data_IF_394287748776
#
_entry.id   IF_394287748776
#
_cell.length_a   1.000
_cell.length_b   1.000
_cell.length_c   1.000
_cell.angle_alpha   90.00
_cell.angle_beta   90.00
_cell.angle_gamma   90.00
#
_symmetry.space_group_name_H-M   'P 1'
#
loop_
_entity.id
_entity.type
_entity.pdbx_description
1 polymer ?
#
# COMPACT_ATOMS: atom_id res chain seq x y z
N UNK A 1 -5.19 -22.37 57.74
CA UNK A 1 -6.03 -22.62 56.70
C UNK A 1 -5.65 -21.13 55.83
N UNK A 2 -5.10 -19.87 55.69
CA UNK A 2 -5.28 -19.04 54.62
C UNK A 2 -4.18 -19.72 53.42
N UNK A 3 -3.17 -20.06 53.45
CA UNK A 3 -1.91 -20.79 53.07
C UNK A 3 -2.62 -21.34 51.87
N UNK A 4 -3.08 -22.06 52.32
CA UNK A 4 -3.48 -23.58 51.73
C UNK A 4 -4.58 -23.39 50.39
N UNK A 5 -5.74 -22.00 50.63
CA UNK A 5 -6.51 -21.69 49.92
C UNK A 5 -5.71 -20.30 48.65
N UNK A 6 -4.94 -19.70 49.38
CA UNK A 6 -3.84 -18.73 49.11
C UNK A 6 -3.45 -19.71 47.69
N UNK A 7 -2.87 -21.51 47.95
CA UNK A 7 -2.19 -21.90 46.78
C UNK A 7 -2.49 -22.47 46.10
N UNK A 8 -3.83 -22.92 46.76
CA UNK A 8 -5.34 -23.62 45.42
C UNK A 8 -5.85 -22.21 44.30
N UNK A 9 -5.33 -21.51 44.90
CA UNK A 9 -6.08 -20.11 43.74
C UNK A 9 -5.01 -19.75 42.94
N UNK A 10 -3.69 -19.84 43.69
CA UNK A 10 -2.41 -19.54 42.16
C UNK A 10 -2.47 -20.80 41.24
N UNK A 11 -2.56 -22.36 41.92
CA UNK A 11 -2.93 -23.11 40.75
C UNK A 11 -3.86 -22.95 39.76
N UNK A 12 -5.12 -23.15 40.21
CA UNK A 12 -6.39 -22.72 39.54
C UNK A 12 -6.50 -21.87 38.75
N UNK A 13 -5.96 -20.69 39.19
CA UNK A 13 -5.75 -19.40 37.53
C UNK A 13 -4.26 -19.60 36.57
N UNK A 14 -3.28 -20.42 37.40
CA UNK A 14 -2.15 -20.98 36.21
C UNK A 14 -3.08 -22.14 34.99
N UNK A 15 -3.38 -23.02 36.20
CA UNK A 15 -3.89 -24.17 35.09
C UNK A 15 -4.95 -23.35 34.00
N UNK A 16 -5.54 -22.82 34.40
CA UNK A 16 -6.91 -21.85 33.95
C UNK A 16 -6.39 -21.06 32.69
N UNK A 17 -4.70 -19.98 32.97
CA UNK A 17 -4.49 -19.46 31.59
C UNK A 17 -3.67 -20.42 30.93
N UNK A 18 -3.54 -21.32 31.44
CA UNK A 18 -2.52 -22.72 30.78
C UNK A 18 -3.16 -22.98 29.30
N UNK A 19 -4.57 -23.70 29.99
CA UNK A 19 -5.21 -24.41 29.31
C UNK A 19 -6.08 -22.98 27.97
N UNK A 20 -6.28 -21.57 28.62
CA UNK A 20 -7.22 -20.95 27.70
C UNK A 20 -5.47 -20.38 26.21
N UNK A 21 -4.57 -21.03 26.82
CA UNK A 21 -3.53 -19.97 25.87
C UNK A 21 -2.85 -21.42 25.19
N UNK A 22 -3.82 -22.32 25.14
CA UNK A 22 -3.24 -24.13 24.54
C UNK A 22 -4.38 -24.06 23.27
N UNK A 23 -5.61 -23.33 23.37
CA UNK A 23 -6.90 -23.87 22.80
C UNK A 23 -6.38 -22.61 21.50
N UNK A 24 -6.33 -23.31 20.55
CA UNK A 24 -5.99 -22.36 19.24
C UNK A 24 -7.49 -21.49 18.95
N UNK A 25 -7.01 -20.17 18.66
CA UNK A 25 -8.11 -19.33 18.28
C UNK A 25 -8.58 -19.61 16.83
N UNK A 26 -10.11 -19.72 17.00
CA UNK A 26 -10.73 -19.93 15.71
C UNK A 26 -11.57 -18.55 15.23
N UNK A 27 -11.30 -17.29 14.68
CA UNK A 27 -12.27 -16.39 14.81
C UNK A 27 -13.59 -17.05 14.33
N UNK A 28 -14.45 -16.27 14.60
CA UNK A 28 -16.01 -16.69 14.28
C UNK A 28 -16.61 -16.93 13.02
N UNK A 29 -15.64 -16.27 12.11
CA UNK A 29 -15.57 -16.04 10.65
C UNK A 29 -14.31 -16.74 10.04
N UNK A 30 -14.46 -17.66 8.97
CA UNK A 30 -12.84 -17.84 8.28
C UNK A 30 -13.12 -16.41 7.44
N UNK A 31 -12.08 -15.43 7.63
CA UNK A 31 -11.45 -14.91 6.96
C UNK A 31 -11.57 -14.47 5.40
N UNK A 32 -12.29 -14.36 4.23
CA UNK A 32 -11.86 -13.85 3.35
C UNK A 32 -10.41 -14.29 3.10
N UNK A 33 -10.39 -14.91 1.83
CA UNK A 33 -8.64 -14.52 0.75
C UNK A 33 -8.19 -12.90 0.94
N UNK A 34 -7.67 -12.28 1.03
CA UNK A 34 -6.90 -11.17 0.99
C UNK A 34 -5.62 -10.62 -0.23
N UNK A 35 -5.95 -10.02 -0.61
CA UNK A 35 -4.75 -9.40 -1.83
C UNK A 35 -4.34 -8.37 -0.72
N UNK A 36 -2.99 -7.88 -0.77
CA UNK A 36 -2.08 -7.13 -0.30
C UNK A 36 -1.77 -6.29 -1.19
N UNK A 37 -1.50 -5.25 -1.97
CA UNK A 37 -0.53 -4.57 -2.80
C UNK A 37 -0.21 -3.49 -2.17
N UNK A 38 1.11 -3.61 -1.91
CA UNK A 38 1.95 -2.59 -0.63
C UNK A 38 2.70 -1.64 -2.22
N UNK A 39 3.23 -0.42 -1.90
CA UNK A 39 4.12 -0.05 -2.92
C UNK A 39 4.41 1.32 -1.85
N UNK A 40 6.01 1.79 -2.44
CA UNK A 40 7.13 3.69 -2.21
C UNK A 40 7.28 3.46 -3.65
N UNK A 41 6.92 4.56 -4.08
CA UNK A 41 7.72 4.93 -4.98
C UNK A 41 7.17 6.04 -5.77
N UNK A 42 8.42 6.86 -6.52
CA UNK A 42 8.55 8.37 -6.05
C UNK A 42 7.57 8.25 -8.07
N UNK A 43 6.74 9.24 -8.08
CA UNK A 43 6.39 9.69 -9.54
C UNK A 43 7.27 10.62 -10.23
N UNK A 44 6.82 10.62 -11.19
CA UNK A 44 7.92 11.64 -12.22
C UNK A 44 8.10 12.84 -11.51
N UNK A 45 9.10 13.86 -11.88
CA UNK A 45 8.75 15.44 -11.80
C UNK A 45 8.14 15.71 -12.59
N UNK A 46 7.30 16.83 -12.07
CA UNK A 46 6.23 17.52 -12.92
C UNK A 46 6.69 18.34 -13.77
N UNK A 47 6.94 18.48 -15.06
CA UNK A 47 7.88 19.52 -16.16
C UNK A 47 7.35 20.83 -15.21
N UNK A 48 8.60 21.67 -15.49
CA UNK A 48 8.96 22.86 -15.16
C UNK A 48 7.86 23.85 -15.95
N UNK A 49 7.24 24.60 -15.17
CA UNK A 49 6.34 25.93 -15.97
C UNK A 49 7.18 26.71 -15.87
N UNK A 50 7.33 27.40 -17.15
CA UNK A 50 7.67 28.80 -17.53
C UNK A 50 6.85 30.06 -16.79
N UNK A 51 7.35 30.86 -16.07
CA UNK A 51 6.74 32.37 -15.53
C UNK A 51 6.47 33.31 -16.12
N UNK A 52 5.13 33.37 -16.09
CA UNK A 52 4.75 34.98 -16.59
C UNK A 52 5.49 35.93 -16.35
N UNK A 53 5.36 36.76 -17.27
CA UNK A 53 6.16 38.35 -16.97
C UNK A 53 5.52 39.11 -15.25
N UNK A 54 4.65 39.19 -15.50
CA UNK A 54 4.11 39.29 -13.83
C UNK A 54 4.72 38.28 -12.44
N UNK A 55 4.38 37.31 -12.69
CA UNK A 55 5.16 36.57 -11.54
C UNK A 55 6.66 36.76 -11.55
N UNK A 56 7.24 36.80 -12.35
CA UNK A 56 8.86 37.04 -12.73
C UNK A 56 9.02 38.69 -11.80
N UNK A 57 8.22 39.67 -12.18
CA UNK A 57 8.40 41.21 -11.74
C UNK A 57 7.81 40.93 -10.32
N UNK A 58 6.88 39.92 -9.95
CA UNK A 58 6.83 40.54 -8.21
C UNK A 58 7.69 39.63 -7.47
N UNK A 59 8.84 38.52 -8.29
CA UNK A 59 10.29 38.01 -7.88
C UNK A 59 10.74 38.84 -7.59
N UNK A 60 11.91 38.85 -6.13
CA UNK A 60 13.08 39.82 -5.93
C UNK A 60 14.03 39.31 -7.02
N UNK A 61 14.64 40.37 -7.87
CA UNK A 61 15.51 39.96 -8.45
C UNK A 61 16.45 39.09 -9.10
N UNK A 62 17.44 38.87 -7.88
CA UNK A 62 18.26 37.68 -8.12
C UNK A 62 17.43 36.05 -7.28
N UNK A 63 16.22 36.04 -7.41
CA UNK A 63 15.14 34.75 -7.71
C UNK A 63 14.35 34.99 -8.95
N UNK A 64 14.86 35.64 -10.00
CA UNK A 64 14.31 35.50 -11.30
C UNK A 64 14.82 34.43 -12.33
N UNK A 65 14.24 33.32 -11.71
CA UNK A 65 14.46 32.56 -12.62
C UNK A 65 13.42 31.78 -13.73
N UNK A 66 14.11 31.73 -15.31
CA UNK A 66 12.96 32.20 -16.32
C UNK A 66 11.68 30.38 -15.75
N UNK A 67 11.74 29.34 -15.23
CA UNK A 67 11.56 28.56 -15.29
C UNK A 67 11.26 27.86 -13.62
N UNK A 68 9.57 27.73 -12.50
CA UNK A 68 9.64 27.26 -11.89
C UNK A 68 10.09 26.08 -11.80
N UNK A 69 10.86 25.48 -11.60
CA UNK A 69 11.54 24.08 -10.98
C UNK A 69 10.99 23.65 -9.71
N UNK A 70 9.99 23.19 -10.33
CA UNK A 70 8.66 22.27 -9.52
C UNK A 70 9.94 20.90 -8.57
N UNK A 71 9.65 21.07 -7.73
CA UNK A 71 9.44 19.59 -7.06
C UNK A 71 8.97 18.44 -6.76
N UNK A 72 7.72 19.31 -6.45
CA UNK A 72 6.63 18.24 -7.07
C UNK A 72 6.81 17.46 -8.33
N UNK A 73 6.21 15.91 -7.21
CA UNK A 73 6.03 15.24 -8.35
C UNK A 73 4.65 14.53 -8.60
N UNK A 74 4.52 13.94 -9.36
CA UNK A 74 3.01 13.17 -10.29
C UNK A 74 2.53 11.98 -9.19
N UNK A 75 1.78 12.31 -9.03
CA UNK A 75 0.57 11.28 -7.88
C UNK A 75 0.80 9.89 -8.91
N UNK A 76 1.28 8.74 -7.89
CA UNK A 76 0.87 7.37 -8.47
C UNK A 76 -0.11 6.75 -8.33
N UNK A 77 -1.06 6.34 -9.77
CA UNK A 77 -2.18 6.10 -9.40
C UNK A 77 -1.78 3.84 -9.30
N UNK A 78 -2.45 3.85 -9.00
CA UNK A 78 -2.36 1.98 -8.81
C UNK A 78 -3.73 1.45 -9.13
N UNK A 79 -3.91 0.41 -10.26
CA UNK A 79 -4.77 -0.06 -10.68
C UNK A 79 -4.88 -1.65 -10.57
N UNK A 80 -5.48 -2.37 -10.22
CA UNK A 80 -5.90 -3.64 -9.61
C UNK A 80 -6.78 -4.22 -10.30
N UNK A 81 -6.80 -5.50 -11.00
CA UNK A 81 -7.59 -6.48 -11.90
C UNK A 81 -7.85 -7.76 -11.62
N UNK A 82 -8.47 -8.33 -11.06
CA UNK A 82 -8.91 -9.69 -10.96
C UNK A 82 -9.71 -10.82 -12.23
N UNK A 83 -9.33 -11.47 -12.39
CA UNK A 83 -10.28 -11.94 -13.65
C UNK A 83 -10.58 -11.01 -14.56
N UNK A 84 -9.73 -9.64 -15.01
CA UNK A 84 -10.10 -8.69 -15.72
C UNK A 84 -11.04 -7.43 -15.32
N UNK A 85 -11.77 -8.12 -14.09
CA UNK A 85 -12.51 -6.75 -13.54
C UNK A 85 -11.34 -5.30 -12.86
N UNK A 86 -11.79 -4.72 -13.16
CA UNK A 86 -10.80 -3.52 -11.80
C UNK A 86 -11.62 -3.62 -10.21
N UNK A 87 -10.84 -3.75 -9.79
CA UNK A 87 -11.40 -4.04 -8.27
C UNK A 87 -10.96 -2.88 -7.51
N UNK A 88 -9.49 -1.85 -8.00
CA UNK A 88 -9.37 -0.52 -7.50
C UNK A 88 -8.41 0.03 -8.26
N UNK A 89 -9.17 1.19 -8.29
CA UNK A 89 -8.34 1.75 -9.89
C UNK A 89 -8.09 3.82 -8.57
N UNK A 90 -7.08 3.79 -7.99
CA UNK A 90 -6.77 5.34 -7.45
C UNK A 90 -5.36 5.56 -7.48
N UNK A 91 -5.33 7.74 -7.46
CA UNK A 91 -4.20 7.93 -7.41
C UNK A 91 -3.74 8.11 -5.84
N UNK A 92 -2.24 8.00 -6.01
CA UNK A 92 -1.87 8.49 -4.60
C UNK A 92 -0.98 9.44 -4.05
N UNK A 93 -1.07 10.30 -3.50
CA UNK A 93 -0.06 11.91 -3.70
C UNK A 93 0.75 11.56 -3.05
N UNK A 94 2.03 12.29 -3.59
CA UNK A 94 3.45 12.63 -3.30
C UNK A 94 3.34 12.67 -1.98
N UNK A 95 4.12 12.43 -1.30
CA UNK A 95 4.37 12.65 0.40
C UNK A 95 5.37 14.13 0.38
N UNK A 96 5.13 14.65 1.66
CA UNK A 96 5.72 15.99 2.06
C UNK A 96 5.24 16.79 1.71
N UNK A 97 5.88 18.24 2.00
CA UNK A 97 4.94 19.36 2.44
C UNK A 97 5.47 20.31 0.60
N UNK A 98 6.09 20.12 0.28
CA UNK A 98 6.40 19.83 -1.13
C UNK A 98 5.81 19.27 -2.13
N UNK A 99 5.28 17.77 -1.57
CA UNK A 99 5.03 16.76 -2.72
C UNK A 99 5.95 16.21 -3.48
N UNK A 100 7.07 16.16 -3.11
CA UNK A 100 8.35 15.69 -3.85
C UNK A 100 9.28 14.56 -2.95
N UNK A 101 8.43 13.84 -2.29
CA UNK A 101 8.43 12.62 -1.75
C UNK A 101 7.67 11.72 -2.27
N UNK A 102 8.10 10.28 -2.10
CA UNK A 102 7.36 9.18 -2.58
C UNK A 102 6.29 9.12 -2.60
N UNK A 103 5.32 8.18 -3.17
CA UNK A 103 3.61 8.08 -2.86
C UNK A 103 4.17 7.17 -2.57
N UNK A 104 3.04 6.60 -0.81
CA UNK A 104 2.90 5.06 -0.56
C UNK A 104 1.50 5.00 -0.45
N UNK A 105 1.31 3.66 -0.81
CA UNK A 105 0.24 2.61 -0.18
C UNK A 105 0.12 1.47 0.16
N UNK A 106 -0.87 1.14 0.74
CA UNK A 106 -1.19 -0.34 1.29
C UNK A 106 -2.49 -0.70 1.31
N UNK A 107 -2.58 -1.08 -0.30
CA UNK A 107 -4.43 -1.41 -0.02
C UNK A 107 -4.81 -3.36 0.14
N UNK A 108 -5.79 -3.00 0.75
CA UNK A 108 -6.14 -4.64 1.27
C UNK A 108 -7.59 -4.51 -0.18
N UNK A 109 -7.70 -5.86 -0.86
CA UNK A 109 -8.58 -6.50 -1.34
C UNK A 109 -9.33 -7.77 -1.00
N UNK A 110 -10.87 -7.69 -0.48
CA UNK A 110 -10.95 -9.19 -0.01
C UNK A 110 -11.26 -9.71 -1.80
N UNK A 111 -10.87 -10.88 -1.88
CA UNK A 111 -11.11 -11.95 -3.27
C UNK A 111 -11.65 -13.01 -2.78
N UNK A 112 -12.09 -13.86 -3.67
CA UNK A 112 -12.97 -14.89 -3.23
C UNK A 112 -11.67 -16.48 -3.22
N UNK A 113 -11.66 -17.22 -2.58
CA UNK A 113 -11.01 -18.36 -2.40
C UNK A 113 -11.49 -18.97 -3.67
N UNK A 114 -10.12 -19.79 -3.88
CA UNK A 114 -9.78 -20.18 -5.92
C UNK A 114 -8.44 -19.30 -6.31
N UNK A 115 -8.72 -20.22 -8.36
CA UNK A 115 -7.52 -19.68 -8.82
C UNK A 115 -7.67 -18.04 -9.46
N UNK A 116 -7.36 -17.41 -9.30
CA UNK A 116 -7.75 -15.93 -10.25
C UNK A 116 -6.34 -15.17 -10.94
N UNK A 117 -6.19 -14.91 -12.35
CA UNK A 117 -5.47 -13.65 -12.61
C UNK A 117 -5.38 -12.72 -12.13
N UNK A 118 -4.41 -12.60 -11.30
CA UNK A 118 -4.51 -10.64 -10.75
C UNK A 118 -3.20 -10.04 -11.91
N UNK A 119 -3.66 -8.90 -11.77
CA UNK A 119 -2.79 -7.85 -12.87
C UNK A 119 -2.45 -6.62 -12.34
N UNK A 120 -1.78 -6.22 -11.68
CA UNK A 120 -1.17 -4.94 -10.86
C UNK A 120 -0.49 -3.67 -12.09
N UNK A 121 -1.05 -2.81 -11.65
CA UNK A 121 -0.39 -1.74 -13.01
C UNK A 121 -0.30 -0.75 -11.89
N UNK A 122 1.17 0.04 -12.21
CA UNK A 122 1.09 1.25 -11.67
C UNK A 122 1.64 2.62 -12.97
N UNK A 123 1.21 3.57 -12.83
CA UNK A 123 1.00 5.03 -13.82
C UNK A 123 1.84 6.18 -12.71
N UNK A 124 3.16 6.42 -13.09
CA UNK A 124 4.05 7.03 -12.29
C UNK A 124 4.22 8.47 -13.41
N UNK A 125 3.98 8.58 -14.49
CA UNK A 125 3.95 9.73 -15.55
C UNK A 125 3.04 10.55 -15.50
N UNK A 126 2.03 10.53 -15.11
CA UNK A 126 0.64 11.68 -14.78
C UNK A 126 -0.09 11.53 -16.44
N UNK A 127 0.30 10.69 -17.33
CA UNK A 127 -0.76 10.52 -18.06
C UNK A 127 -1.45 9.76 -18.04
N UNK A 128 -2.62 9.78 -19.00
CA UNK A 128 -3.63 8.77 -18.92
C UNK A 128 -3.25 7.85 -20.05
N UNK A 129 -3.55 6.22 -18.89
CA UNK A 129 -3.03 5.68 -20.20
C UNK A 129 -1.36 5.02 -20.05
N UNK A 130 -0.71 6.12 -19.63
CA UNK A 130 0.81 5.37 -19.62
C UNK A 130 0.90 4.62 -18.44
N UNK A 131 0.96 2.98 -18.63
CA UNK A 131 1.39 2.00 -17.41
C UNK A 131 2.28 1.55 -17.58
N UNK A 132 3.35 2.39 -16.71
CA UNK A 132 5.24 2.42 -16.91
C UNK A 132 5.47 0.84 -16.10
N UNK A 133 4.84 0.05 -15.25
CA UNK A 133 4.61 -0.94 -14.41
C UNK A 133 3.29 -1.56 -14.38
N UNK A 134 3.86 -3.25 -15.29
CA UNK A 134 2.88 -3.85 -15.09
C UNK A 134 3.61 -5.30 -14.70
N UNK A 135 2.72 -5.66 -14.29
CA UNK A 135 2.61 -7.41 -13.17
C UNK A 135 0.97 -8.07 -13.70
N UNK A 136 1.42 -8.96 -14.01
CA UNK A 136 0.30 -10.38 -14.23
C UNK A 136 0.24 -11.68 -13.97
N UNK A 137 -0.35 -12.47 -12.97
CA UNK A 137 -0.32 -13.85 -12.42
C UNK A 137 -1.20 -14.50 -12.22
N UNK A 138 -1.20 -16.02 -12.53
CA UNK A 138 -2.02 -16.95 -12.10
C UNK A 138 -1.78 -17.04 -10.47
N UNK A 139 -2.56 -16.43 -9.46
CA UNK A 139 -2.41 -17.07 -8.31
C UNK A 139 -3.75 -17.55 -7.58
N UNK A 140 -3.19 -18.70 -6.35
CA UNK A 140 -4.47 -18.93 -5.81
C UNK A 140 -4.73 -18.86 -4.20
N UNK A 141 -6.23 -18.55 -4.38
CA UNK A 141 -6.45 -17.65 -2.74
C UNK A 141 -6.75 -19.08 -2.09
N UNK A 142 -6.19 -19.07 -0.89
CA UNK A 142 -7.36 -20.04 0.63
C UNK A 142 -7.63 -19.37 1.63
N UNK A 143 -9.09 -19.57 2.19
CA UNK A 143 -9.24 -19.13 2.94
C UNK A 143 -8.36 -18.97 3.87
N UNK A 144 -8.49 -17.57 4.57
CA UNK A 144 -7.20 -17.41 6.41
C UNK A 144 -5.80 -17.45 5.45
N UNK A 145 -6.17 -17.27 4.60
CA UNK A 145 -4.62 -17.01 3.47
C UNK A 145 -4.27 -15.47 3.33
N UNK A 146 -3.05 -14.69 3.05
CA UNK A 146 -2.72 -13.59 2.63
C UNK A 146 -2.42 -13.52 1.52
N UNK A 147 -2.20 -12.80 0.40
CA UNK A 147 -0.70 -12.80 -0.46
C UNK A 147 -0.64 -11.32 -0.30
N UNK A 148 0.50 -11.43 -0.97
CA UNK A 148 1.01 -9.77 -0.85
C UNK A 148 1.95 -9.86 -2.02
N UNK A 149 1.57 -8.71 -2.42
CA UNK A 149 2.24 -8.38 -4.03
C UNK A 149 3.11 -6.72 -3.72
N UNK A 150 4.13 -6.91 -3.81
CA UNK A 150 4.81 -5.46 -3.13
C UNK A 150 5.65 -4.99 -4.34
N UNK A 151 5.54 -3.73 -4.69
CA UNK A 151 6.79 -3.12 -6.05
C UNK A 151 7.43 -2.30 -5.43
N UNK A 152 8.70 -2.80 -5.54
CA UNK A 152 9.54 -1.74 -5.28
C UNK A 152 10.60 -1.16 -6.50
N UNK A 153 10.87 0.19 -6.43
CA UNK A 153 11.80 0.75 -7.61
C UNK A 153 12.97 0.15 -8.39
N UNK A 154 13.69 -0.53 -7.75
CA UNK A 154 14.38 -1.14 -7.89
C UNK A 154 14.36 -2.88 -8.12
N UNK A 155 13.80 -3.76 -7.55
CA UNK A 155 13.31 -5.01 -7.97
C UNK A 155 12.25 -5.14 -8.85
N UNK A 156 11.24 -3.74 -9.32
CA UNK A 156 10.16 -4.43 -9.74
C UNK A 156 9.02 -4.73 -8.67
N UNK A 157 7.57 -5.56 -9.57
CA UNK A 157 6.99 -6.34 -8.71
C UNK A 157 7.62 -7.96 -8.26
N UNK A 158 7.68 -8.10 -6.47
CA UNK A 158 7.62 -9.57 -5.48
C UNK A 158 6.33 -9.38 -5.30
N UNK A 159 5.99 -11.25 -5.31
CA UNK A 159 4.81 -12.15 -4.87
C UNK A 159 5.68 -12.61 -3.30
N UNK A 160 4.68 -12.71 -2.46
CA UNK A 160 4.68 -13.54 -1.13
C UNK A 160 3.42 -13.77 -0.63
#
# INVERSE_FOLDING_TARGET
>A
MPILAALGLVLGLGTATWLGSTLPYRPPHSPAPELVVSFNHHGNIVAPRKLTQAELEARQPQMRAQFNVARERVPVRLRVQVDGQTVHDQSYQAKGLSKDGPSIAVVRLPVAAGSHVVQVELNDSGKLYDWSQHWSETMTFQENHLRVILFDTAAGFSMY
#
